data_IF_882598793607
#
_entry.id   IF_882598793607
#
_cell.length_a   1.000
_cell.length_b   1.000
_cell.length_c   1.000
_cell.angle_alpha   90.00
_cell.angle_beta   90.00
_cell.angle_gamma   90.00
#
_symmetry.space_group_name_H-M   'P 1'
#
loop_
_entity.id
_entity.type
_entity.pdbx_description
1 polymer ?
#
# COMPACT_ATOMS: atom_id res chain seq x y z
N UNK A 1 22.15 11.23 1.41
CA UNK A 1 20.94 12.43 1.11
C UNK A 1 21.16 12.61 -0.63
N UNK A 2 19.93 12.23 -1.07
CA UNK A 2 19.74 12.65 -2.32
C UNK A 2 19.07 13.98 -2.21
N UNK A 3 19.87 14.97 -2.96
CA UNK A 3 20.19 16.36 -2.82
C UNK A 3 19.94 16.89 -4.39
N UNK A 4 17.91 16.70 -4.78
CA UNK A 4 17.56 17.10 -5.22
C UNK A 4 18.04 18.67 -5.83
N UNK A 5 18.48 19.31 -7.15
CA UNK A 5 18.72 20.94 -7.41
C UNK A 5 16.68 21.35 -6.93
N UNK A 6 16.55 22.87 -6.96
CA UNK A 6 15.85 23.48 -6.82
C UNK A 6 14.78 23.35 -8.35
N UNK A 7 14.88 23.23 -9.29
CA UNK A 7 14.22 23.00 -10.50
C UNK A 7 13.86 21.47 -10.68
N UNK A 8 14.40 20.96 -10.36
CA UNK A 8 14.16 19.34 -10.29
C UNK A 8 13.06 19.18 -8.92
N UNK A 9 13.02 19.39 -7.93
CA UNK A 9 11.76 19.88 -6.66
C UNK A 9 10.94 20.21 -7.62
N UNK A 10 11.03 21.47 -8.62
CA UNK A 10 9.64 22.13 -9.06
C UNK A 10 9.02 21.35 -10.07
N UNK A 11 9.34 20.35 -10.49
CA UNK A 11 9.21 19.20 -11.31
C UNK A 11 8.45 18.04 -10.45
N UNK A 12 8.58 17.70 -9.30
CA UNK A 12 8.39 16.58 -8.33
C UNK A 12 6.38 16.82 -8.31
N UNK A 13 5.78 15.96 -8.51
CA UNK A 13 4.00 16.06 -8.73
C UNK A 13 3.66 15.18 -7.84
N UNK A 14 4.49 14.08 -7.04
CA UNK A 14 4.14 13.37 -5.91
C UNK A 14 5.34 12.76 -5.08
N UNK A 15 4.71 12.30 -3.81
CA UNK A 15 5.40 11.44 -3.07
C UNK A 15 4.85 10.38 -2.47
N UNK A 16 5.14 9.22 -2.60
CA UNK A 16 4.65 8.08 -2.02
C UNK A 16 5.82 7.28 -0.82
N UNK A 17 5.16 6.97 0.18
CA UNK A 17 5.41 6.48 0.91
C UNK A 17 5.92 4.92 0.58
N UNK A 18 6.85 3.82 1.37
CA UNK A 18 7.25 2.78 0.48
C UNK A 18 7.61 2.09 2.34
N UNK A 19 6.74 1.07 2.45
CA UNK A 19 7.11 0.37 3.73
C UNK A 19 7.71 -1.18 3.69
N UNK A 20 8.91 -1.82 4.13
CA UNK A 20 9.30 -2.86 4.45
C UNK A 20 9.07 -3.76 5.30
N UNK A 21 9.35 -5.00 4.82
CA UNK A 21 9.41 -5.59 6.75
C UNK A 21 10.59 -6.15 6.20
N UNK A 22 11.96 -5.98 7.20
CA UNK A 22 13.29 -6.98 7.14
C UNK A 22 13.05 -8.14 8.35
N UNK A 23 12.56 -9.02 7.35
CA UNK A 23 12.76 -10.55 8.20
C UNK A 23 13.89 -11.32 7.93
N UNK A 24 15.22 -10.61 8.40
CA UNK A 24 16.28 -11.33 8.66
C UNK A 24 16.88 -11.95 7.44
N UNK A 25 16.58 -12.17 6.49
CA UNK A 25 16.64 -12.80 5.31
C UNK A 25 16.59 -12.31 3.99
N UNK A 26 15.34 -11.58 3.79
CA UNK A 26 15.27 -10.56 2.78
C UNK A 26 14.09 -9.29 3.58
N UNK A 27 13.36 -8.69 2.72
CA UNK A 27 12.08 -7.38 2.53
C UNK A 27 10.94 -7.84 1.82
N UNK A 28 10.07 -8.00 2.68
CA UNK A 28 8.78 -8.11 2.53
C UNK A 28 8.46 -6.78 1.98
N UNK A 29 7.80 -6.37 0.77
CA UNK A 29 7.51 -5.37 0.37
C UNK A 29 5.93 -4.61 0.64
N UNK A 30 5.72 -3.93 1.52
CA UNK A 30 4.25 -3.40 2.23
C UNK A 30 3.44 -2.60 0.99
N UNK A 31 4.24 -2.04 0.21
CA UNK A 31 3.81 -1.48 -1.56
C UNK A 31 4.00 -0.27 -0.78
N UNK A 32 3.28 0.46 -1.68
CA UNK A 32 3.45 2.23 -1.55
C UNK A 32 1.89 2.79 -1.31
N UNK A 33 1.89 4.01 -0.37
CA UNK A 33 0.95 4.56 0.10
C UNK A 33 0.91 6.18 -0.63
N UNK A 34 -0.06 7.05 -0.80
CA UNK A 34 -0.08 8.14 -0.95
C UNK A 34 0.11 9.40 0.17
N UNK A 35 0.55 8.96 1.41
CA UNK A 35 0.74 9.26 2.42
C UNK A 35 2.06 10.27 2.60
N UNK A 36 2.23 10.97 2.63
CA UNK A 36 3.64 12.22 2.48
C UNK A 36 2.86 13.36 3.34
N UNK A 37 3.94 13.78 4.14
CA UNK A 37 3.56 14.94 5.07
C UNK A 37 4.92 16.20 4.68
N UNK A 38 4.39 17.15 5.03
CA UNK A 38 4.80 18.46 4.39
C UNK A 38 4.87 19.37 5.50
N UNK A 39 5.86 19.92 5.20
CA UNK A 39 6.52 21.12 6.44
C UNK A 39 5.69 22.66 5.72
N UNK A 40 5.57 23.70 6.59
CA UNK A 40 4.67 24.83 6.20
C UNK A 40 5.36 25.55 5.20
N UNK A 41 6.45 25.38 4.79
CA UNK A 41 7.61 26.01 3.47
C UNK A 41 7.06 24.58 2.07
N UNK A 42 6.29 24.06 2.18
CA UNK A 42 5.91 23.16 1.14
C UNK A 42 7.18 21.90 1.17
N UNK A 43 8.17 21.52 1.76
CA UNK A 43 8.97 20.64 1.96
C UNK A 43 8.92 19.31 2.27
N UNK A 44 8.81 17.87 1.95
CA UNK A 44 8.62 17.10 2.56
C UNK A 44 9.09 16.50 3.47
N UNK A 45 8.94 16.01 4.32
CA UNK A 45 9.14 15.68 5.65
C UNK A 45 9.72 13.97 6.09
N UNK A 46 10.36 14.19 5.39
CA UNK A 46 11.52 12.60 5.31
C UNK A 46 11.41 12.38 6.71
N UNK A 47 10.37 11.28 7.11
CA UNK A 47 10.02 10.91 8.25
C UNK A 47 8.62 10.05 8.20
N UNK A 48 8.72 9.08 8.50
CA UNK A 48 7.42 8.05 9.09
C UNK A 48 7.33 7.77 10.21
N UNK A 49 6.00 7.61 10.69
CA UNK A 49 5.08 7.30 12.42
C UNK A 49 5.18 6.24 12.33
N UNK A 50 5.76 5.12 11.86
CA UNK A 50 5.25 3.51 12.13
C UNK A 50 3.87 3.07 11.88
N UNK A 51 2.88 3.95 10.92
CA UNK A 51 1.86 3.23 11.13
C UNK A 51 1.26 2.98 9.10
N UNK A 52 0.99 1.69 9.40
CA UNK A 52 0.59 1.26 8.23
C UNK A 52 -0.78 0.75 8.15
N UNK A 53 -1.13 0.20 6.80
CA UNK A 53 -2.49 -0.28 6.17
C UNK A 53 -2.75 -1.97 6.92
N UNK A 54 -3.60 -2.05 7.78
CA UNK A 54 -4.34 -3.61 7.74
C UNK A 54 -5.27 -3.98 7.27
N UNK A 55 -5.26 -5.22 6.88
CA UNK A 55 -6.69 -5.90 6.52
C UNK A 55 -7.12 -6.63 7.88
N UNK A 56 -8.11 -7.18 9.02
CA UNK A 56 -8.52 -7.65 9.87
C UNK A 56 -7.29 -7.42 10.52
N UNK A 57 -7.09 -6.41 11.14
CA UNK A 57 -5.56 -6.12 12.01
C UNK A 57 -4.08 -6.58 11.45
N UNK A 58 -4.24 -7.43 9.85
CA UNK A 58 -2.77 -7.77 9.70
C UNK A 58 -2.16 -6.78 8.24
N UNK A 59 -0.72 -6.47 8.51
CA UNK A 59 -0.37 -5.81 7.54
C UNK A 59 -0.64 -6.17 6.34
N UNK A 60 -0.67 -5.37 5.65
CA UNK A 60 -0.77 -5.99 3.74
C UNK A 60 -0.13 -4.90 2.84
N UNK A 61 0.21 -5.46 2.10
CA UNK A 61 0.94 -4.61 0.57
C UNK A 61 -0.22 -3.67 0.24
N UNK A 62 -0.10 -2.60 -0.06
CA UNK A 62 -1.25 -1.69 -1.01
C UNK A 62 -0.85 -0.89 -1.50
N UNK A 63 -1.62 -0.13 -2.91
CA UNK A 63 -1.00 0.55 -3.69
C UNK A 63 -2.38 1.49 -4.16
N UNK A 64 -1.99 2.40 -4.38
CA UNK A 64 -3.00 3.45 -4.63
C UNK A 64 -3.59 3.23 -6.32
N UNK A 65 -4.98 3.68 -6.59
CA UNK A 65 -5.20 3.45 -7.79
C UNK A 65 -6.04 5.13 -8.29
N UNK A 66 -6.74 5.90 -7.55
CA UNK A 66 -7.00 7.36 -7.37
C UNK A 66 -7.06 7.95 -6.56
N UNK A 67 -7.34 9.34 -6.23
CA UNK A 67 -7.26 10.11 -5.04
C UNK A 67 -7.90 11.62 -5.81
N UNK A 68 -9.17 11.44 -5.31
CA UNK A 68 -10.13 12.38 -6.00
C UNK A 68 -11.17 13.40 -4.71
N UNK A 69 -11.03 14.21 -5.36
CA UNK A 69 -12.21 15.40 -5.09
C UNK A 69 -12.90 15.69 -6.27
N UNK A 70 -14.35 14.69 -5.80
CA UNK A 70 -15.24 14.91 -6.84
C UNK A 70 -16.07 16.27 -6.58
N UNK A 71 -16.38 16.87 -5.41
CA UNK A 71 -17.15 18.01 -5.51
C UNK A 71 -16.47 19.44 -5.21
N UNK A 72 -14.85 19.19 -5.49
CA UNK A 72 -14.19 20.71 -5.14
C UNK A 72 -14.19 21.05 -4.03
N UNK A 73 -14.58 20.25 -2.77
CA UNK A 73 -14.87 20.51 -1.94
C UNK A 73 -13.89 20.25 -0.27
N UNK A 74 -12.69 19.75 -1.12
CA UNK A 74 -11.63 19.38 -0.28
C UNK A 74 -11.72 18.14 0.36
N UNK A 75 -12.72 17.01 0.26
CA UNK A 75 -12.98 16.07 0.93
C UNK A 75 -12.45 14.67 -0.41
N UNK A 76 -11.92 14.03 0.09
CA UNK A 76 -11.58 13.15 -0.77
C UNK A 76 -11.78 11.81 -1.06
N UNK A 77 -12.05 11.15 -2.08
CA UNK A 77 -12.50 9.71 -1.88
C UNK A 77 -11.07 9.37 -2.57
N UNK A 78 -10.26 8.02 -1.76
CA UNK A 78 -9.26 7.50 -2.28
C UNK A 78 -9.59 6.05 -2.40
N UNK A 79 -9.22 5.56 -3.68
CA UNK A 79 -9.39 4.02 -4.09
C UNK A 79 -7.80 3.41 -3.90
N UNK A 80 -7.68 2.44 -3.47
CA UNK A 80 -6.63 1.41 -3.28
C UNK A 80 -6.37 -0.25 -3.84
N UNK A 81 -5.79 -0.63 -3.87
CA UNK A 81 -5.66 -1.56 -4.25
C UNK A 81 -4.69 -3.02 -3.32
N UNK A 82 -5.26 -3.88 -2.66
CA UNK A 82 -4.27 -4.97 -1.57
C UNK A 82 -4.49 -6.33 -2.69
N UNK A 83 -3.13 -6.85 -2.80
CA UNK A 83 -2.82 -8.05 -3.75
C UNK A 83 -3.07 -9.17 -2.74
N UNK A 84 -3.57 -9.80 -3.23
CA UNK A 84 -4.35 -11.33 -2.08
C UNK A 84 -4.67 -12.45 -3.18
N UNK A 85 -4.89 -13.26 -2.64
CA UNK A 85 -5.70 -14.60 -3.57
C UNK A 85 -7.30 -14.82 -2.49
N UNK A 86 -7.73 -14.98 -3.50
CA UNK A 86 -9.44 -15.39 -2.60
C UNK A 86 -9.12 -16.55 -3.04
N UNK A 87 -9.79 -17.68 -1.98
CA UNK A 87 -9.91 -18.94 -2.19
C UNK A 87 -8.84 -19.55 -3.28
N UNK A 88 -7.18 -19.26 -3.21
CA UNK A 88 -6.72 -19.41 -4.11
C UNK A 88 -6.07 -18.78 -5.38
N UNK A 89 -7.57 -18.23 -5.99
CA UNK A 89 -7.24 -17.49 -7.09
C UNK A 89 -6.85 -16.17 -7.06
N UNK A 90 -5.83 -15.66 -7.72
CA UNK A 90 -4.97 -14.06 -8.00
C UNK A 90 -6.03 -12.69 -7.88
N UNK A 91 -6.22 -12.02 -6.44
CA UNK A 91 -7.27 -10.72 -6.58
C UNK A 91 -6.39 -9.71 -6.42
N UNK A 92 -6.89 -8.37 -6.57
CA UNK A 92 -7.02 -7.14 -5.97
C UNK A 92 -8.18 -6.90 -5.59
N UNK A 93 -7.84 -7.10 -3.91
CA UNK A 93 -9.03 -6.77 -3.53
C UNK A 93 -9.08 -4.65 -3.36
N UNK A 94 -10.34 -4.39 -3.93
CA UNK A 94 -10.26 -2.94 -4.36
C UNK A 94 -10.76 -2.37 -2.73
N UNK A 95 -10.17 -1.35 -2.59
CA UNK A 95 -10.45 -0.53 -0.67
C UNK A 95 -10.97 0.78 -1.68
N UNK A 96 -11.73 1.84 -0.43
CA UNK A 96 -12.27 2.89 -0.39
C UNK A 96 -11.76 3.72 1.09
N UNK A 97 -11.40 4.63 0.52
CA UNK A 97 -11.41 5.75 1.58
C UNK A 97 -12.19 7.03 1.56
N UNK A 98 -13.75 6.78 2.06
CA UNK A 98 -14.44 8.09 1.42
C UNK A 98 -14.56 9.52 2.87
N UNK A 99 -13.71 10.24 2.82
CA UNK A 99 -14.23 11.21 3.67
C UNK A 99 -15.59 12.25 3.22
N UNK A 100 -16.03 12.07 1.96
CA UNK A 100 -17.21 12.82 2.00
C UNK A 100 -18.47 12.06 3.26
N UNK A 101 -18.34 10.59 3.36
CA UNK A 101 -19.35 9.96 4.04
C UNK A 101 -18.65 9.93 5.44
N UNK A 102 -17.69 9.32 5.76
CA UNK A 102 -16.27 8.84 6.70
C UNK A 102 -16.79 7.74 7.07
N UNK A 103 -16.69 6.44 5.81
CA UNK A 103 -16.52 5.31 5.50
C UNK A 103 -15.43 4.88 4.54
N UNK A 104 -15.01 3.54 5.72
CA UNK A 104 -13.96 2.91 4.61
C UNK A 104 -14.72 1.92 4.99
N UNK A 105 -14.09 0.97 3.46
CA UNK A 105 -14.47 -0.12 3.18
C UNK A 105 -14.03 -1.24 2.12
N UNK A 106 -13.87 -2.42 2.17
CA UNK A 106 -13.40 -3.00 0.92
C UNK A 106 -15.12 -3.01 -0.25
N UNK A 107 -14.24 -2.25 -1.16
CA UNK A 107 -15.68 -2.86 -2.33
C UNK A 107 -15.79 -4.27 -2.97
N UNK A 108 -14.43 -4.88 -2.75
CA UNK A 108 -14.59 -6.04 -3.24
C UNK A 108 -13.30 -6.86 -4.25
N UNK A 109 -13.65 -7.71 -5.00
CA UNK A 109 -12.24 -8.07 -5.41
C UNK A 109 -12.34 -8.15 -6.91
N UNK A 110 -11.07 -7.50 -7.55
CA UNK A 110 -10.84 -8.13 -9.00
C UNK A 110 -9.88 -8.87 -9.56
N UNK A 111 -10.44 -10.28 -10.13
CA UNK A 111 -9.26 -11.09 -11.03
C UNK A 111 -8.53 -10.48 -11.50
N UNK A 112 -7.68 -11.23 -11.44
CA UNK A 112 -5.98 -10.87 -11.97
C UNK A 112 -5.98 -12.29 -12.89
N UNK A 113 -5.63 -12.14 -14.23
CA UNK A 113 -5.37 -13.27 -15.42
C UNK A 113 -3.77 -13.56 -15.31
N UNK A 114 -3.27 -14.79 -15.04
CA UNK A 114 -1.71 -15.14 -15.25
C UNK A 114 -0.69 -14.29 -16.22
N UNK A 115 -2.02 -13.75 -17.04
CA UNK A 115 -0.85 -12.24 -18.15
C UNK A 115 -0.67 -10.98 -17.08
N UNK A 116 -1.27 -11.12 -15.94
CA UNK A 116 -1.42 -9.22 -15.42
C UNK A 116 -3.32 -9.19 -15.68
N UNK A 117 -3.60 -9.52 -16.88
CA UNK A 117 -4.75 -8.57 -16.75
C UNK A 117 -5.97 -8.56 -16.36
N UNK A 118 -6.23 -7.30 -15.64
CA UNK A 118 -7.28 -7.30 -14.64
C UNK A 118 -9.01 -6.88 -15.16
N UNK A 119 -9.62 -7.47 -14.73
CA UNK A 119 -10.83 -8.31 -15.04
C UNK A 119 -11.92 -6.79 -14.37
N UNK A 120 -12.65 -7.00 -15.33
CA UNK A 120 -13.99 -5.98 -15.28
C UNK A 120 -14.38 -6.33 -13.67
N UNK A 121 -14.79 -5.58 -13.10
CA UNK A 121 -15.89 -5.04 -11.99
C UNK A 121 -15.22 -6.00 -11.30
N UNK A 122 -16.45 -6.13 -10.12
CA UNK A 122 -15.62 -6.72 -8.79
C UNK A 122 -16.44 -8.28 -8.44
N UNK A 123 -15.76 -9.32 -8.21
CA UNK A 123 -15.95 -10.68 -7.71
C UNK A 123 -16.79 -10.07 -6.49
N UNK A 124 -17.92 -10.72 -5.90
CA UNK A 124 -18.24 -10.33 -4.74
C UNK A 124 -18.09 -11.45 -4.15
N UNK A 125 -17.47 -10.97 -2.40
CA UNK A 125 -17.09 -12.37 -1.27
C UNK A 125 -17.50 -12.62 -0.39
N UNK A 126 -18.07 -14.17 -0.03
CA UNK A 126 -19.16 -14.27 0.30
C UNK A 126 -18.23 -14.76 1.95
N UNK A 127 -19.31 -15.03 3.11
CA UNK A 127 -19.26 -15.45 4.09
C UNK A 127 -18.63 -16.89 3.97
N UNK A 128 -17.31 -17.21 4.41
CA UNK A 128 -16.67 -18.32 4.37
C UNK A 128 -15.31 -18.31 3.84
N UNK A 129 -15.33 -17.65 2.84
CA UNK A 129 -14.32 -17.38 1.77
C UNK A 129 -12.90 -17.26 2.44
N UNK A 130 -11.65 -17.28 1.84
CA UNK A 130 -10.56 -17.53 2.47
C UNK A 130 -9.88 -16.34 1.55
N UNK A 131 -9.12 -15.08 2.41
CA UNK A 131 -8.22 -14.01 1.56
C UNK A 131 -6.73 -14.70 2.54
N UNK A 132 -5.52 -14.65 0.90
CA UNK A 132 -4.30 -14.75 1.48
C UNK A 132 -3.73 -13.38 0.79
N UNK A 133 -3.45 -12.88 2.16
CA UNK A 133 -2.49 -11.81 1.84
C UNK A 133 -1.24 -11.97 1.24
N UNK A 134 -0.59 -10.99 0.04
CA UNK A 134 -0.09 -11.55 -0.52
C UNK A 134 1.25 -9.77 -0.97
N UNK A 135 2.34 -10.41 -0.73
CA UNK A 135 3.72 -9.15 -1.11
C UNK A 135 4.66 -9.75 -2.48
N UNK A 136 5.41 -8.22 -2.57
CA UNK A 136 6.78 -8.93 -3.21
C UNK A 136 8.04 -8.79 -2.74
N UNK A 137 8.59 -10.13 -2.25
CA UNK A 137 9.75 -10.55 -1.94
C UNK A 137 11.63 -9.95 -2.58
N UNK A 138 12.14 -9.53 -1.56
CA UNK A 138 13.52 -9.10 -2.36
C UNK A 138 14.64 -9.25 -1.61
N UNK A 139 15.56 -10.36 -1.99
CA UNK A 139 16.56 -10.52 -1.35
C UNK A 139 17.79 -9.26 -0.45
N UNK A 140 18.48 -9.56 0.02
CA UNK A 140 19.27 -8.40 0.95
C UNK A 140 20.19 -7.93 -0.52
N UNK A 141 20.67 -7.93 -2.02
CA UNK A 141 20.69 -7.08 -2.65
C UNK A 141 19.72 -6.28 -3.19
N UNK A 142 18.52 -6.44 -3.25
CA UNK A 142 17.45 -5.58 -3.67
C UNK A 142 16.76 -6.47 -4.56
N UNK A 143 16.74 -7.69 -5.08
CA UNK A 143 16.94 -8.47 -6.36
C UNK A 143 15.43 -8.90 -5.97
N UNK A 144 14.42 -9.28 -7.03
CA UNK A 144 12.69 -9.41 -7.17
C UNK A 144 13.19 -11.12 -6.72
N UNK A 145 12.71 -11.67 -5.89
CA UNK A 145 12.25 -12.94 -5.67
C UNK A 145 11.29 -13.95 -6.60
N UNK A 146 10.16 -13.45 -5.67
CA UNK A 146 8.89 -14.00 -6.42
C UNK A 146 7.66 -12.89 -4.89
N UNK A 147 6.53 -13.58 -5.09
CA UNK A 147 5.05 -13.42 -4.33
C UNK A 147 5.39 -13.90 -3.30
N UNK A 148 5.07 -13.39 -1.91
CA UNK A 148 5.59 -14.16 -0.94
C UNK A 148 4.13 -13.94 -0.45
N UNK A 149 3.47 -14.90 1.27
CA UNK A 149 2.24 -14.73 1.48
C UNK A 149 2.54 -14.13 2.88
N UNK A 150 1.79 -12.83 3.22
CA UNK A 150 2.02 -12.10 4.44
C UNK A 150 0.57 -12.22 5.90
N UNK A 151 1.42 -12.61 6.78
CA UNK A 151 0.21 -13.10 7.81
C UNK A 151 -0.52 -13.98 7.64
N UNK A 152 -1.50 -14.34 8.53
CA UNK A 152 -2.46 -15.92 8.13
C UNK A 152 -3.43 -15.61 7.48
N UNK A 153 -4.41 -16.78 6.64
CA UNK A 153 -5.53 -16.21 5.93
C UNK A 153 -6.49 -15.97 6.85
N UNK A 154 -6.71 -15.28 6.03
CA UNK A 154 -8.29 -14.44 6.70
C UNK A 154 -9.99 -15.15 6.32
N UNK A 155 -10.64 -15.25 7.29
CA UNK A 155 -11.83 -15.97 6.51
C UNK A 155 -12.75 -14.80 6.77
N UNK A 156 -13.44 -14.86 5.36
CA UNK A 156 -14.38 -13.67 5.16
C UNK A 156 -15.42 -13.62 6.17
N UNK A 157 -16.33 -12.43 7.11
CA UNK A 157 -17.08 -13.18 8.09
C UNK A 157 -18.49 -13.03 7.56
N UNK A 158 -19.86 -13.72 7.77
CA UNK A 158 -20.51 -14.35 7.53
C UNK A 158 -21.71 -13.06 7.15
N UNK A 159 -21.38 -11.45 7.69
CA UNK A 159 -21.81 -10.09 7.09
C UNK A 159 -20.97 -9.62 6.11
N UNK A 160 -20.20 -10.37 5.73
CA UNK A 160 -19.16 -10.07 4.69
C UNK A 160 -18.19 -8.52 4.28
N UNK A 161 -18.49 -7.90 6.07
CA UNK A 161 -17.81 -6.81 6.47
C UNK A 161 -16.12 -6.84 7.19
N UNK A 162 -15.25 -6.50 5.71
CA UNK A 162 -13.98 -6.31 6.70
C UNK A 162 -13.29 -5.27 7.06
N UNK A 163 -12.60 -5.36 7.55
CA UNK A 163 -12.18 -3.77 8.89
C UNK A 163 -10.66 -3.84 8.15
N UNK A 164 -10.31 -2.90 7.47
CA UNK A 164 -9.42 -1.64 7.32
C UNK A 164 -8.84 -0.97 7.67
N UNK A 165 -8.32 -0.45 8.90
CA UNK A 165 -7.21 0.12 9.23
C UNK A 165 -5.98 1.04 9.55
N UNK A 166 -5.28 2.12 9.56
CA UNK A 166 -3.94 2.13 9.60
C UNK A 166 -3.75 1.89 11.24
N UNK A 167 -2.33 0.85 11.43
CA UNK A 167 -1.98 0.70 12.51
C UNK A 167 -0.59 0.64 12.49
N UNK A 168 -0.05 1.35 14.12
CA UNK A 168 1.10 1.07 14.22
C UNK A 168 2.04 -0.43 14.00
N UNK A 169 3.05 -0.24 13.26
CA UNK A 169 3.77 -1.45 13.14
C UNK A 169 5.01 -1.63 14.11
N UNK A 170 5.05 -2.59 14.80
CA UNK A 170 6.35 -2.66 15.55
C UNK A 170 7.27 -4.00 15.48
N UNK A 171 8.34 -2.82 14.87
CA UNK A 171 9.56 -4.09 15.16
C UNK A 171 9.27 -5.13 16.34
N UNK A 172 10.51 -6.53 16.14
CA UNK A 172 10.48 -6.98 17.18
C UNK A 172 12.02 -7.24 17.03
N UNK A 173 12.33 -7.99 17.35
CA UNK A 173 14.38 -9.04 17.38
C UNK A 173 14.51 -9.18 16.05
N UNK A 174 13.33 -9.82 15.86
CA UNK A 174 13.39 -10.72 14.82
C UNK A 174 12.67 -10.00 13.06
N UNK A 175 12.29 -8.75 13.68
CA UNK A 175 11.59 -8.31 12.21
C UNK A 175 11.82 -6.63 12.75
N UNK A 176 12.62 -6.36 11.26
CA UNK A 176 12.44 -3.99 11.56
C UNK A 176 11.49 -4.08 10.18
N UNK A 177 11.14 -2.90 10.50
CA UNK A 177 10.25 -1.85 9.99
C UNK A 177 11.64 -0.77 9.04
N UNK A 178 11.15 -0.97 7.91
CA UNK A 178 12.03 0.09 6.76
C UNK A 178 11.28 0.97 5.83
N UNK A 179 11.86 2.10 5.89
CA UNK A 179 10.37 3.07 5.11
C UNK A 179 11.29 3.81 3.68
N UNK A 180 11.11 4.35 2.71
CA UNK A 180 11.82 4.98 1.50
C UNK A 180 10.28 6.19 1.19
N UNK A 181 10.91 6.96 0.33
CA UNK A 181 9.55 7.95 -0.51
C UNK A 181 10.20 7.61 -2.15
N UNK A 182 9.39 7.17 -3.06
CA UNK A 182 9.07 7.23 -4.41
C UNK A 182 8.69 8.40 -4.68
N UNK A 183 9.66 9.53 -5.33
CA UNK A 183 9.14 10.59 -6.11
C UNK A 183 8.96 10.45 -7.12
N UNK A 184 7.78 10.91 -7.75
CA UNK A 184 7.37 11.28 -8.96
C UNK A 184 7.75 12.67 -9.68
N UNK A 185 7.93 12.87 -10.83
CA UNK A 185 8.34 13.82 -11.79
C UNK A 185 6.63 14.03 -12.70
N UNK A 186 6.44 15.27 -13.33
CA UNK A 186 5.81 15.54 -14.03
C UNK A 186 5.87 14.88 -15.72
N UNK A 187 6.83 14.41 -15.83
CA UNK A 187 7.13 12.90 -16.66
C UNK A 187 6.92 11.72 -16.36
N UNK A 188 6.31 11.76 -15.02
CA UNK A 188 6.51 10.48 -14.50
C UNK A 188 7.92 9.40 -14.26
N UNK A 189 9.14 10.18 -14.39
CA UNK A 189 10.09 9.07 -14.14
C UNK A 189 9.80 9.35 -12.51
N UNK A 190 10.48 8.52 -11.71
CA UNK A 190 10.28 7.79 -10.87
C UNK A 190 11.66 8.29 -9.90
N UNK A 191 12.00 8.43 -8.85
CA UNK A 191 13.01 8.81 -8.20
C UNK A 191 12.98 8.32 -6.43
N UNK A 192 14.08 7.36 -5.95
CA UNK A 192 14.30 7.22 -4.79
C UNK A 192 15.00 7.76 -3.68
N UNK A 193 14.55 8.26 -2.68
CA UNK A 193 15.06 8.07 -1.28
C UNK A 193 16.13 7.20 -0.47
N UNK A 194 16.95 7.35 0.23
CA UNK A 194 17.62 6.36 0.93
C UNK A 194 17.02 5.41 1.85
N UNK A 195 16.71 4.76 1.60
CA UNK A 195 16.18 3.48 2.78
C UNK A 195 16.84 4.04 4.10
N UNK A 196 15.43 3.70 4.91
CA UNK A 196 15.64 4.33 6.45
C UNK A 196 14.80 2.82 7.34
N UNK A 197 15.39 2.74 8.88
CA UNK A 197 14.74 2.25 9.73
C UNK A 197 13.95 2.75 10.19
N UNK A 198 12.90 2.43 10.49
CA UNK A 198 12.09 3.20 11.98
C UNK A 198 12.28 3.15 13.31
#
# INVERSE_FOLDING_TARGET
>A
MLVLSDDKWAQITSADLNVFIDDGDGFLDLGLDNVAEYNEEGDLIDSWDGTWLTLQGQPCAVYPISDEDVDGNGLYITQKFIPALLNGERVNLIIEFNEETGEDRVLGAQSITPSGVVGRGYTTMNGGDIITLICDYYDRAGNFQAQYTIGDPIIVPEDCVLTIVNKELTSSEDTQMLYTYRLTDLYQAHYWLPIKTK
#
